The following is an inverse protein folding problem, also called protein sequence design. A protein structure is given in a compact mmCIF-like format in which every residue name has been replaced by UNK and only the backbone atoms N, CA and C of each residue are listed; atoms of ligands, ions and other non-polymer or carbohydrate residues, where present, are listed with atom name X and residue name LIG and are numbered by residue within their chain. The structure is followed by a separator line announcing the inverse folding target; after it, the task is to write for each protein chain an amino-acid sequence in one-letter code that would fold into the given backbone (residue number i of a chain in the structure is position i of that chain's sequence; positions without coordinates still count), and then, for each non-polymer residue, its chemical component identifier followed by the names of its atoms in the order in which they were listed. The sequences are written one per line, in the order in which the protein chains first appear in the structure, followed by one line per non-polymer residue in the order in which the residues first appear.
data_IF_252948972512
#
_entry.id   IF_252948972512
#
_cell.length_a   1.000
_cell.length_b   1.000
_cell.length_c   1.000
_cell.angle_alpha   90.00
_cell.angle_beta   90.00
_cell.angle_gamma   90.00
#
_symmetry.space_group_name_H-M   'P 1'
#
loop_
_entity.id
_entity.type
_entity.pdbx_description
1 polymer ?
#
# COMPACT_ATOMS: atom_id res chain seq x y z
N UNK A 1 20.05 14.59 2.53
CA UNK A 1 18.88 14.61 2.36
C UNK A 1 17.91 13.83 3.38
N UNK A 2 17.86 14.27 4.33
CA UNK A 2 17.74 13.15 5.48
C UNK A 2 15.82 12.79 5.50
N UNK A 3 15.91 11.35 5.32
CA UNK A 3 14.77 10.73 5.10
C UNK A 3 14.52 9.90 6.44
N UNK A 4 13.83 10.11 7.16
CA UNK A 4 12.95 10.50 8.45
C UNK A 4 12.39 8.47 8.21
N UNK A 5 13.09 7.84 8.59
CA UNK A 5 12.21 6.72 8.98
C UNK A 5 11.50 6.76 10.10
N UNK A 6 10.16 7.24 10.32
CA UNK A 6 9.34 7.31 11.34
C UNK A 6 8.98 5.89 11.18
N UNK A 7 9.37 5.17 11.93
CA UNK A 7 8.44 3.88 12.61
C UNK A 7 7.24 4.69 13.01
N UNK A 8 5.43 4.58 11.91
CA UNK A 8 5.02 5.16 12.20
C UNK A 8 4.17 4.39 13.61
N UNK A 9 4.08 5.16 14.59
CA UNK A 9 3.19 4.69 15.18
C UNK A 9 1.47 4.94 14.54
N UNK A 10 0.89 4.19 14.75
CA UNK A 10 -0.51 4.56 13.94
C UNK A 10 -0.87 5.94 14.74
N UNK A 11 -0.88 7.01 13.78
CA UNK A 11 -0.44 7.88 13.72
C UNK A 11 -2.00 8.51 14.76
N UNK A 12 -1.47 10.00 15.45
CA UNK A 12 -2.69 10.27 16.52
C UNK A 12 -3.88 10.08 15.85
N UNK A 13 -3.63 11.12 14.90
CA UNK A 13 -5.14 10.59 13.97
C UNK A 13 -5.67 9.50 13.75
N UNK A 14 -5.34 8.29 13.45
CA UNK A 14 -6.26 7.20 13.25
C UNK A 14 -6.27 6.56 14.79
N UNK A 15 -5.53 6.88 15.81
CA UNK A 15 -5.75 6.29 16.98
C UNK A 15 -7.15 7.20 17.56
N UNK A 16 -7.15 8.50 17.19
CA UNK A 16 -8.36 9.57 17.59
C UNK A 16 -9.59 9.01 16.41
N UNK A 17 -9.30 8.28 15.30
CA UNK A 17 -10.32 7.77 14.15
C UNK A 17 -10.92 6.41 14.81
N UNK A 18 -9.99 5.51 15.47
CA UNK A 18 -10.24 4.21 15.73
C UNK A 18 -11.14 4.76 17.53
N UNK A 19 -10.75 5.76 18.19
CA UNK A 19 -11.52 6.33 19.18
C UNK A 19 -12.61 6.73 18.74
N UNK A 20 -13.13 7.38 18.29
CA UNK A 20 -14.47 7.82 17.46
C UNK A 20 -15.18 7.06 17.09
N UNK A 21 -14.36 6.09 15.85
CA UNK A 21 -15.77 4.77 15.90
C UNK A 21 -15.85 3.64 17.23
N UNK A 22 -15.14 3.73 18.09
CA UNK A 22 -15.62 3.03 19.29
C UNK A 22 -16.74 3.58 20.45
N UNK A 23 -16.70 5.40 20.54
CA UNK A 23 -17.36 5.80 20.66
C UNK A 23 -17.94 7.17 20.09
N UNK A 24 -18.84 6.38 19.38
CA UNK A 24 -19.82 7.44 18.36
C UNK A 24 -20.69 8.03 18.96
N UNK A 25 -21.50 8.90 18.18
CA UNK A 25 -22.92 9.15 18.71
C UNK A 25 -24.08 8.13 18.93
N UNK A 26 -24.25 7.23 18.11
CA UNK A 26 -24.79 5.86 18.22
C UNK A 26 -24.55 4.95 19.75
N UNK A 27 -23.18 4.85 19.79
CA UNK A 27 -22.57 4.34 21.01
C UNK A 27 -23.43 4.97 22.40
N UNK A 28 -23.11 6.47 22.11
CA UNK A 28 -23.35 7.17 23.59
C UNK A 28 -25.11 7.44 23.28
N UNK A 29 -25.88 7.08 22.77
CA UNK A 29 -27.31 7.39 22.47
C UNK A 29 -27.75 5.88 23.21
N UNK A 30 -27.63 5.06 22.52
CA UNK A 30 -27.53 3.11 23.26
C UNK A 30 -27.20 3.19 24.85
N UNK A 31 -25.87 3.80 25.09
CA UNK A 31 -26.00 3.96 26.54
C UNK A 31 -26.77 4.53 27.58
N UNK A 32 -27.07 5.98 27.06
CA UNK A 32 -28.00 7.01 27.44
C UNK A 32 -29.71 5.99 27.50
N UNK A 33 -30.23 5.17 26.53
CA UNK A 33 -31.33 4.34 26.69
C UNK A 33 -31.00 3.72 27.78
N UNK A 34 -30.01 2.24 27.42
CA UNK A 34 -29.56 1.28 28.33
C UNK A 34 -29.60 1.96 30.12
N UNK A 35 -29.50 3.26 30.41
CA UNK A 35 -28.99 4.14 31.92
C UNK A 35 -30.44 4.48 32.34
N UNK A 36 -31.17 5.06 31.24
CA UNK A 36 -32.66 5.54 31.64
C UNK A 36 -33.64 3.58 31.96
N UNK A 37 -33.04 3.12 31.15
CA UNK A 37 -33.98 1.70 31.33
C UNK A 37 -33.78 0.67 32.63
N UNK A 38 -32.38 0.89 33.33
CA UNK A 38 -31.88 0.95 34.56
C UNK A 38 -31.87 1.58 35.45
N UNK A 39 -32.77 2.59 35.36
CA UNK A 39 -32.92 3.66 36.31
C UNK A 39 -31.72 4.19 37.16
N UNK A 40 -30.87 4.48 36.40
CA UNK A 40 -29.46 4.69 36.91
C UNK A 40 -29.61 6.00 37.46
N UNK A 41 -28.93 6.95 38.16
CA UNK A 41 -28.74 8.18 38.57
C UNK A 41 -27.60 8.91 37.63
N UNK A 42 -28.23 10.01 37.39
CA UNK A 42 -27.05 10.71 36.34
C UNK A 42 -25.49 10.58 36.51
N UNK A 43 -24.95 10.55 38.26
CA UNK A 43 -23.88 10.50 38.77
C UNK A 43 -23.27 9.36 38.14
N UNK A 44 -24.36 8.09 38.85
CA UNK A 44 -23.91 6.66 38.57
C UNK A 44 -23.63 6.34 36.59
N UNK A 45 -24.74 7.14 35.63
CA UNK A 45 -24.31 6.59 34.59
C UNK A 45 -23.00 7.41 33.86
N UNK A 46 -22.89 8.42 34.77
CA UNK A 46 -21.83 9.20 34.30
C UNK A 46 -20.23 8.72 34.54
N UNK A 47 -20.62 8.02 36.15
CA UNK A 47 -19.29 7.54 36.23
C UNK A 47 -18.73 6.36 35.62
N UNK A 48 -19.83 5.30 35.33
CA UNK A 48 -19.35 4.15 33.97
C UNK A 48 -19.23 4.78 32.80
N UNK A 49 -19.79 5.85 32.08
CA UNK A 49 -19.26 6.38 30.98
C UNK A 49 -18.07 6.36 31.52
N UNK A 50 -17.42 7.35 32.30
CA UNK A 50 -16.18 7.12 31.95
C UNK A 50 -14.98 6.75 32.16
N UNK A 51 -15.32 5.45 32.91
CA UNK A 51 -14.89 4.11 33.14
C UNK A 51 -14.45 3.60 32.08
N UNK A 52 -15.51 3.45 30.87
CA UNK A 52 -15.46 2.74 29.83
C UNK A 52 -15.01 3.85 28.85
N UNK A 53 -14.94 4.80 28.93
CA UNK A 53 -14.08 5.91 27.84
C UNK A 53 -12.45 5.64 28.51
N UNK A 54 -12.68 5.86 29.24
CA UNK A 54 -10.88 5.60 29.59
C UNK A 54 -10.28 4.71 29.60
N UNK A 55 -10.91 3.15 29.48
CA UNK A 55 -10.63 1.86 29.02
C UNK A 55 -10.19 1.78 28.09
N UNK A 56 -11.52 2.41 27.20
CA UNK A 56 -11.27 2.45 25.67
C UNK A 56 -10.12 3.38 25.30
N UNK A 57 -10.06 4.07 25.62
CA UNK A 57 -8.39 5.31 25.42
C UNK A 57 -7.10 4.17 25.99
N UNK A 58 -7.24 3.66 26.95
CA UNK A 58 -6.00 3.19 27.81
C UNK A 58 -5.80 1.92 26.34
N UNK A 59 -7.21 0.93 26.25
CA UNK A 59 -6.59 -0.21 25.35
C UNK A 59 -6.04 0.33 23.71
N UNK A 60 -6.85 1.25 23.31
CA UNK A 60 -5.86 1.45 22.16
C UNK A 60 -4.44 1.96 22.16
N UNK A 61 -4.15 2.81 23.25
CA UNK A 61 -2.85 3.28 23.72
C UNK A 61 -1.48 2.08 23.88
N UNK A 62 -2.44 0.82 24.74
CA UNK A 62 -1.83 -0.56 24.72
C UNK A 62 -1.55 -0.97 22.95
N UNK A 63 -2.36 -1.30 22.70
CA UNK A 63 -2.69 -1.66 21.23
C UNK A 63 -1.48 -0.80 20.59
N UNK A 64 -1.46 0.40 20.32
CA UNK A 64 -0.63 0.82 19.60
C UNK A 64 1.13 0.82 20.17
N UNK A 65 1.15 0.55 21.69
CA UNK A 65 2.57 -0.06 22.16
C UNK A 65 2.60 -0.97 21.42
N UNK A 66 2.05 -1.97 21.90
CA UNK A 66 1.85 -3.36 20.97
C UNK A 66 2.51 -3.15 19.72
N UNK A 67 2.01 -2.47 19.14
CA UNK A 67 2.47 -2.49 17.46
C UNK A 67 3.40 -2.06 17.21
N UNK A 68 4.15 -0.60 17.91
CA UNK A 68 5.52 -0.31 17.83
C UNK A 68 6.29 -1.29 18.37
N UNK A 69 6.29 -2.01 19.57
CA UNK A 69 7.18 -2.61 19.92
C UNK A 69 7.26 -4.09 18.84
N UNK A 70 6.51 -4.99 18.45
CA UNK A 70 6.72 -5.59 17.31
C UNK A 70 6.91 -4.99 16.02
N UNK A 71 6.79 -3.94 15.82
CA UNK A 71 7.66 -3.44 14.48
C UNK A 71 8.97 -3.38 15.00
N UNK A 72 9.90 -2.57 15.91
CA UNK A 72 10.80 -2.79 16.51
C UNK A 72 11.47 -4.14 16.32
N UNK A 73 10.73 -4.64 17.18
CA UNK A 73 10.99 -6.08 17.04
C UNK A 73 11.86 -6.91 16.14
N UNK A 74 10.67 -6.35 14.91
CA UNK A 74 11.08 -6.60 13.68
C UNK A 74 12.05 -6.27 13.14
N UNK A 75 12.21 -4.81 12.66
CA UNK A 75 13.39 -4.03 12.51
C UNK A 75 14.82 -5.18 12.85
N UNK A 76 14.66 -4.87 14.13
CA UNK A 76 15.65 -5.77 15.17
C UNK A 76 15.83 -7.17 14.67
N UNK A 77 15.17 -7.94 14.42
CA UNK A 77 15.39 -9.11 13.30
C UNK A 77 15.81 -9.38 12.81
N UNK A 78 15.35 -8.40 11.35
CA UNK A 78 15.69 -8.44 9.63
C UNK A 78 16.55 -8.05 9.59
N UNK A 79 17.62 -6.99 10.77
CA UNK A 79 18.54 -6.74 10.24
C UNK A 79 20.09 -7.83 11.15
N UNK A 80 19.02 -8.12 12.16
CA UNK A 80 20.09 -9.71 12.68
C UNK A 80 20.47 -10.72 11.16
N UNK A 81 19.23 -10.92 10.60
CA UNK A 81 19.23 -11.48 9.21
C UNK A 81 19.74 -11.14 7.91
N UNK A 82 19.30 -9.76 7.96
CA UNK A 82 20.01 -9.04 6.66
C UNK A 82 21.11 -8.28 6.63
N UNK A 83 21.27 -7.79 7.46
CA UNK A 83 22.78 -7.13 8.18
C UNK A 83 22.46 -5.67 7.05
N UNK A 84 23.49 -4.98 6.26
CA UNK A 84 23.55 -4.13 5.64
C UNK A 84 23.01 -4.17 4.25
N UNK A 85 22.85 -5.55 3.81
CA UNK A 85 21.64 -5.69 2.81
C UNK A 85 20.00 -5.22 2.88
N UNK A 86 19.61 -5.23 4.30
CA UNK A 86 18.63 -4.91 4.95
C UNK A 86 17.85 -4.05 3.56
N UNK A 87 17.81 -2.71 3.57
CA UNK A 87 17.46 -1.91 2.50
C UNK A 87 16.96 -2.13 1.58
N UNK A 88 18.49 -2.89 0.71
CA UNK A 88 18.17 -2.97 -0.27
C UNK A 88 17.38 -4.51 -0.75
N UNK A 89 17.01 -5.04 0.37
CA UNK A 89 16.05 -6.21 0.33
C UNK A 89 14.54 -5.83 0.09
N UNK A 90 14.94 -4.54 1.37
CA UNK A 90 13.14 -3.39 1.24
C UNK A 90 12.95 -3.23 0.39
N UNK A 91 13.62 -2.57 -0.65
CA UNK A 91 13.35 -1.73 -1.77
C UNK A 91 13.39 -2.82 -2.61
N UNK A 92 13.74 -3.97 -3.01
CA UNK A 92 13.29 -5.10 -4.25
C UNK A 92 12.25 -5.93 -3.91
N UNK A 93 11.50 -6.13 -1.91
CA UNK A 93 10.35 -6.62 -2.09
C UNK A 93 9.33 -5.29 -2.44
N UNK A 94 9.58 -3.99 -2.46
CA UNK A 94 8.48 -3.38 -2.77
C UNK A 94 8.57 -2.86 -3.94
N UNK A 95 9.52 -3.20 -4.81
CA UNK A 95 9.66 -2.67 -6.46
C UNK A 95 8.90 -4.21 -6.81
N UNK A 96 9.16 -5.27 -6.29
CA UNK A 96 8.21 -6.14 -6.59
C UNK A 96 7.01 -6.58 -6.66
N UNK A 97 6.61 -5.66 -5.17
CA UNK A 97 4.81 -5.33 -5.06
C UNK A 97 4.84 -4.65 -6.28
N UNK A 98 4.76 -3.71 -6.63
CA UNK A 98 5.03 -2.91 -7.41
C UNK A 98 4.47 -3.18 -8.73
N UNK A 99 5.60 -4.25 -9.32
CA UNK A 99 5.62 -4.57 -10.26
C UNK A 99 4.39 -5.75 -10.62
N UNK A 100 4.49 -6.57 -9.79
CA UNK A 100 2.95 -7.54 -10.02
C UNK A 100 1.69 -7.84 -8.61
N UNK A 101 2.17 -6.77 -8.32
CA UNK A 101 1.00 -6.50 -7.25
C UNK A 101 0.31 -4.99 -7.47
N UNK A 102 0.39 -4.48 -8.37
CA UNK A 102 -0.09 -3.14 -8.81
C UNK A 102 -0.55 -2.19 -7.41
N UNK A 103 -1.49 -1.23 -8.00
CA UNK A 103 -1.86 -0.22 -6.87
C UNK A 103 -2.47 -0.96 -5.97
N UNK A 104 -3.53 -1.69 -6.49
CA UNK A 104 -4.85 -2.44 -5.21
C UNK A 104 -3.93 -3.10 -4.68
N UNK A 105 -2.89 -3.79 -4.44
CA UNK A 105 -2.58 -4.87 -3.49
C UNK A 105 -1.48 -3.96 -2.51
N UNK A 106 -1.07 -3.06 -3.35
CA UNK A 106 -0.23 -1.60 -2.40
C UNK A 106 -1.36 -1.01 -1.82
N UNK A 107 -2.54 -0.54 -1.87
CA UNK A 107 -3.41 0.12 -1.14
C UNK A 107 -3.71 -0.89 -0.28
N UNK A 108 -3.93 -2.22 -0.49
CA UNK A 108 -4.54 -3.44 0.63
C UNK A 108 -3.28 -3.72 1.81
N UNK A 109 -2.35 -3.81 1.31
CA UNK A 109 -1.39 -4.16 1.74
C UNK A 109 -0.84 -2.44 3.46
N UNK A 110 -1.26 -1.51 2.76
CA UNK A 110 -0.62 -0.34 3.51
C UNK A 110 -2.69 0.02 4.24
N UNK A 111 -3.62 -0.09 3.97
CA UNK A 111 -4.63 -0.10 4.87
C UNK A 111 -4.77 -1.49 6.13
N UNK A 112 -4.86 -2.72 5.76
CA UNK A 112 -4.64 -3.66 6.49
C UNK A 112 -3.13 -3.57 7.67
N UNK A 113 -2.41 -3.05 7.32
CA UNK A 113 -1.06 -3.47 7.66
C UNK A 113 -0.28 -4.41 7.88
N UNK A 114 -0.55 -5.84 7.27
CA UNK A 114 -0.35 -6.81 7.12
C UNK A 114 0.98 -7.07 6.14
N UNK A 115 1.44 -5.37 5.37
CA UNK A 115 3.13 -5.19 5.11
C UNK A 115 4.04 -4.79 6.13
N UNK A 116 3.69 -4.77 7.42
CA UNK A 116 4.42 -4.70 8.38
C UNK A 116 4.96 -5.84 9.47
N UNK A 117 3.86 -7.31 9.10
CA UNK A 117 4.15 -8.58 9.75
C UNK A 117 5.76 -9.04 9.54
N UNK A 118 6.16 -9.34 9.85
CA UNK A 118 8.08 -9.92 9.78
C UNK A 118 7.72 -11.41 8.93
N UNK A 119 6.85 -11.51 8.89
CA UNK A 119 6.39 -13.61 8.39
C UNK A 119 6.54 -12.76 6.69
N UNK A 120 5.27 -12.10 6.61
CA UNK A 120 4.69 -11.54 4.90
C UNK A 120 5.81 -10.67 4.37
N UNK A 121 6.88 -10.13 5.27
CA UNK A 121 8.33 -8.76 4.83
C UNK A 121 9.24 -10.01 4.52
N UNK A 122 9.47 -10.55 5.51
CA UNK A 122 10.58 -11.67 4.77
C UNK A 122 10.15 -12.48 4.08
N UNK A 123 9.20 -13.15 3.78
CA UNK A 123 8.64 -13.93 2.47
C UNK A 123 9.22 -12.95 1.26
N UNK A 124 8.71 -11.78 1.24
CA UNK A 124 8.11 -10.70 -0.02
C UNK A 124 10.04 -10.50 -0.02
N UNK A 125 10.86 -9.91 0.83
CA UNK A 125 12.45 -10.05 0.47
C UNK A 125 12.88 -11.28 -0.03
N UNK A 126 12.23 -12.66 0.47
CA UNK A 126 12.88 -14.07 -0.01
C UNK A 126 12.67 -14.13 -1.56
N UNK A 127 11.74 -13.62 -1.55
CA UNK A 127 11.28 -13.91 -3.15
C UNK A 127 11.65 -13.03 -4.16
N UNK A 128 12.25 -11.49 -3.35
CA UNK A 128 12.78 -11.10 -4.32
C UNK A 128 14.02 -10.88 -4.37
N UNK A 129 14.76 -12.01 -3.64
CA UNK A 129 16.10 -12.22 -3.75
C UNK A 129 15.86 -13.92 -5.03
N UNK A 130 14.79 -14.66 -4.41
CA UNK A 130 14.62 -15.75 -5.58
C UNK A 130 14.82 -15.01 -6.80
N UNK A 131 13.82 -14.18 -7.38
CA UNK A 131 13.57 -13.76 -8.93
C UNK A 131 14.40 -12.81 -9.38
N UNK A 132 15.55 -12.28 -8.23
CA UNK A 132 16.28 -11.24 -8.59
C UNK A 132 17.49 -12.34 -8.91
N UNK A 133 17.95 -13.89 -8.45
CA UNK A 133 18.88 -14.93 -8.26
C UNK A 133 18.61 -15.56 -9.83
N UNK A 134 17.57 -15.77 -10.16
CA UNK A 134 16.97 -16.78 -11.36
C UNK A 134 16.36 -15.41 -12.27
N UNK A 135 17.91 -14.83 -12.67
CA UNK A 135 17.90 -14.05 -14.23
C UNK A 135 17.76 -15.15 -15.44
N UNK A 136 17.76 -16.43 -15.38
CA UNK A 136 17.01 -17.17 -16.48
C UNK A 136 15.82 -17.15 -16.36
N UNK A 137 14.64 -16.63 -15.64
CA UNK A 137 13.48 -16.65 -15.70
C UNK A 137 12.86 -15.33 -16.64
N UNK A 138 13.18 -13.99 -16.31
CA UNK A 138 12.75 -12.97 -16.90
C UNK A 138 13.70 -12.62 -17.98
N UNK A 139 13.39 -13.01 -19.16
CA UNK A 139 13.83 -12.55 -20.52
C UNK A 139 14.21 -11.11 -20.74
N UNK A 140 15.00 -10.85 -21.52
CA UNK A 140 16.06 -9.50 -21.18
C UNK A 140 14.81 -8.33 -21.73
N UNK A 141 15.05 -7.45 -21.45
CA UNK A 141 14.75 -6.16 -21.75
C UNK A 141 13.49 -5.43 -21.47
N UNK A 142 13.06 -5.26 -20.25
CA UNK A 142 12.07 -4.40 -19.65
C UNK A 142 13.04 -3.44 -19.13
N UNK A 143 13.20 -2.45 -20.15
CA UNK A 143 13.89 -1.12 -19.04
C UNK A 143 12.34 -0.45 -18.69
N UNK A 144 12.85 -0.02 -17.53
CA UNK A 144 11.74 0.77 -16.56
C UNK A 144 11.53 2.21 -17.26
N UNK A 145 10.62 2.31 -18.41
CA UNK A 145 9.99 2.88 -19.32
C UNK A 145 9.02 3.37 -18.38
N UNK A 146 8.52 4.43 -18.24
CA UNK A 146 6.94 5.18 -17.50
C UNK A 146 5.89 4.90 -18.45
N UNK A 147 4.53 5.22 -17.87
CA UNK A 147 3.90 4.50 -19.20
C UNK A 147 3.74 5.51 -20.07
N UNK A 148 4.19 6.60 -19.87
CA UNK A 148 4.15 7.41 -21.42
C UNK A 148 5.17 7.18 -22.12
N UNK A 149 6.37 6.83 -21.76
CA UNK A 149 7.72 6.27 -22.57
C UNK A 149 7.59 4.98 -23.09
N UNK A 150 6.67 3.68 -22.72
CA UNK A 150 6.47 2.50 -22.56
C UNK A 150 5.27 3.36 -24.30
N UNK A 151 4.70 3.93 -24.31
CA UNK A 151 3.56 4.64 -25.39
C UNK A 151 4.19 5.47 -26.74
N UNK A 152 5.10 6.09 -25.99
CA UNK A 152 6.42 6.35 -26.92
C UNK A 152 7.00 5.58 -27.61
N UNK A 153 7.51 4.69 -26.74
CA UNK A 153 8.55 3.23 -27.40
C UNK A 153 7.74 2.87 -28.60
N UNK A 154 6.52 2.37 -28.25
CA UNK A 154 5.29 1.52 -29.09
C UNK A 154 5.27 2.27 -30.32
N UNK A 155 4.97 3.84 -30.36
CA UNK A 155 5.03 4.12 -31.42
C UNK A 155 5.89 4.36 -32.30
N UNK A 156 6.89 5.07 -31.68
CA UNK A 156 8.46 4.38 -32.34
C UNK A 156 8.54 3.20 -32.97
N UNK A 157 8.33 1.98 -32.39
CA UNK A 157 8.56 0.56 -32.94
C UNK A 157 7.06 0.46 -34.36
N UNK A 158 6.24 0.89 -34.11
CA UNK A 158 5.10 0.57 -35.36
C UNK A 158 5.19 1.64 -36.57
N UNK A 159 6.07 2.91 -35.88
CA UNK A 159 5.97 3.49 -37.12
C UNK A 159 7.60 3.25 -37.89
N UNK A 160 8.54 1.96 -37.48
CA UNK A 160 9.48 1.45 -37.88
C UNK A 160 9.14 0.31 -38.85
N UNK A 161 8.02 -0.29 -38.58
CA UNK A 161 7.54 -0.93 -39.21
C UNK A 161 7.27 -0.85 -40.95
N UNK A 162 7.33 -1.50 -42.20
CA UNK A 162 7.16 -1.15 -43.50
C UNK A 162 5.83 -0.96 -43.50
N UNK A 163 4.86 -1.76 -42.80
CA UNK A 163 3.48 -1.18 -42.83
C UNK A 163 2.97 0.03 -42.84
N UNK A 164 3.58 0.41 -41.42
CA UNK A 164 3.35 2.41 -41.32
C UNK A 164 3.60 2.91 -42.34
N UNK A 165 5.02 2.64 -43.04
CA UNK A 165 5.41 3.92 -44.02
C UNK A 165 5.01 3.47 -45.40
N UNK A 166 4.00 1.76 -45.93
CA UNK A 166 4.03 1.81 -47.17
C UNK A 166 2.47 1.65 -47.38
N UNK A 167 1.87 2.94 -48.38
CA UNK A 167 0.78 2.57 -48.03
C UNK A 167 -0.27 2.00 -49.00
N UNK A 168 0.47 0.85 -49.50
CA UNK A 168 0.02 -0.33 -50.43
C UNK A 168 0.00 -2.03 -49.70
N UNK A 169 0.69 -1.37 -48.66
CA UNK A 169 0.72 -2.82 -47.62
C UNK A 169 -0.67 -3.02 -47.04
N UNK A 170 -0.75 -5.01 -46.57
CA UNK A 170 -2.10 -4.67 -46.55
C UNK A 170 -2.40 -4.62 -44.92
N UNK A 171 -1.61 -4.18 -44.21
CA UNK A 171 -1.83 -3.78 -42.73
C UNK A 171 -1.81 -2.35 -42.85
N UNK A 172 -1.43 -1.71 -43.83
CA UNK A 172 -1.24 -0.11 -43.43
C UNK A 172 -2.15 0.91 -42.45
N UNK A 173 -3.62 0.08 -42.81
CA UNK A 173 -4.17 1.37 -42.17
C UNK A 173 -4.95 0.84 -40.71
N UNK A 174 -4.35 -0.86 -40.84
CA UNK A 174 -4.53 -0.90 -39.10
C UNK A 174 -3.54 -0.46 -38.30
N UNK A 175 -2.42 -0.52 -38.54
CA UNK A 175 -0.99 0.00 -38.19
C UNK A 175 -0.71 1.22 -37.55
N UNK A 176 -1.63 2.37 -38.99
CA UNK A 176 -1.99 3.92 -38.91
C UNK A 176 -2.98 4.01 -37.35
N UNK A 177 -3.80 3.48 -37.93
CA UNK A 177 -4.83 3.51 -36.67
C UNK A 177 -4.26 3.39 -35.56
N UNK A 178 -3.26 2.20 -34.79
CA UNK A 178 -2.84 2.24 -34.07
C UNK A 178 -2.23 3.16 -33.74
N UNK A 179 -0.90 3.74 -34.33
CA UNK A 179 -0.36 4.67 -33.88
C UNK A 179 -1.40 5.74 -33.75
N UNK A 180 -2.53 6.38 -34.13
CA UNK A 180 -3.18 7.33 -33.85
C UNK A 180 -3.64 7.30 -32.56
N UNK A 181 -4.54 6.52 -32.36
CA UNK A 181 -5.14 5.89 -31.00
C UNK A 181 -4.36 6.11 -30.06
N UNK A 182 -2.63 5.45 -30.15
CA UNK A 182 -1.70 5.65 -28.85
C UNK A 182 -1.12 7.28 -28.78
N UNK A 183 -1.12 8.17 -29.88
CA UNK A 183 -1.13 9.48 -29.49
C UNK A 183 -2.11 10.23 -28.92
N UNK A 184 -3.17 9.95 -29.14
CA UNK A 184 -4.32 10.17 -28.49
C UNK A 184 -4.34 10.14 -27.06
N UNK A 185 -3.90 8.64 -26.99
CA UNK A 185 -3.93 8.72 -25.35
C UNK A 185 -2.97 9.14 -24.58
N UNK A 186 -1.59 9.43 -25.46
CA UNK A 186 -0.59 10.44 -24.92
C UNK A 186 -1.17 11.76 -24.65
N UNK A 187 -1.51 12.49 -25.70
CA UNK A 187 -2.03 14.07 -25.61
C UNK A 187 -2.92 13.97 -24.60
N UNK A 188 -3.41 12.96 -24.25
CA UNK A 188 -5.11 13.19 -23.45
C UNK A 188 -6.59 13.69 -24.37
N UNK A 189 -6.27 13.92 -25.53
CA UNK A 189 -7.18 13.87 -26.16
C UNK A 189 -8.06 12.79 -26.69
N UNK A 190 -9.47 12.55 -26.15
CA UNK A 190 -10.34 11.58 -26.18
C UNK A 190 -11.19 12.15 -26.88
#
# INVERSE_FOLDING_TARGET
MNNNTESVPLKEEMAQDLINKIIDEETVGEFQTLASDLALSEEQAQGIWNWLVQGAMSFVEDLNRDAAEYCSETEEYLRGVYGNSLEARKKAANDLILKYGGDELVAFLKKSGIGNCREILSFLMNLADAASEDRGLIGEKASVLSSEEKIKAEIARLMAEPAYMQARHPEHDATVQQVYRLRKHLFGEE
#
